data_IF_265120378041
#
_entry.id   IF_265120378041
#
_cell.length_a   1.000
_cell.length_b   1.000
_cell.length_c   1.000
_cell.angle_alpha   90.00
_cell.angle_beta   90.00
_cell.angle_gamma   90.00
#
_symmetry.space_group_name_H-M   'P 1'
#
loop_
_entity.id
_entity.type
_entity.pdbx_description
1 polymer ?
#
# COMPACT_ATOMS: atom_id res chain seq x y z
N UNK A 1 4.75 -28.25 0.72
CA UNK A 1 3.67 -26.79 0.91
C UNK A 1 5.18 -25.59 0.16
N UNK A 2 4.60 -25.18 -1.17
CA UNK A 2 5.22 -23.54 -1.71
C UNK A 2 4.42 -23.09 -0.55
N UNK A 3 5.30 -21.85 0.09
CA UNK A 3 4.48 -21.03 0.66
C UNK A 3 3.74 -19.96 -0.64
N UNK A 4 2.90 -19.53 -0.10
CA UNK A 4 2.27 -18.32 -0.79
C UNK A 4 3.24 -17.31 -1.20
N UNK A 5 3.58 -16.35 -1.69
CA UNK A 5 4.43 -15.33 -2.07
C UNK A 5 3.98 -14.07 -0.96
N UNK A 6 4.64 -13.74 -0.65
CA UNK A 6 4.09 -12.16 0.17
C UNK A 6 5.01 -10.66 -0.44
N UNK A 7 4.45 -9.98 -0.16
CA UNK A 7 5.38 -8.70 -1.00
C UNK A 7 5.17 -7.97 0.63
N UNK A 8 7.08 -7.87 1.03
CA UNK A 8 7.61 -7.38 2.41
C UNK A 8 8.13 -6.07 1.66
N UNK A 9 7.52 -4.96 2.40
CA UNK A 9 8.34 -3.31 1.31
C UNK A 9 7.86 -2.58 2.91
N UNK A 10 8.79 -1.66 2.73
CA UNK A 10 8.84 -0.35 3.84
C UNK A 10 7.88 0.98 3.07
N UNK A 11 6.73 1.25 3.79
CA UNK A 11 6.22 2.45 3.40
C UNK A 11 6.64 3.22 3.93
N UNK A 12 7.42 4.63 3.48
CA UNK A 12 7.78 6.03 4.04
C UNK A 12 6.70 7.02 3.60
N UNK A 13 6.15 7.51 4.56
CA UNK A 13 5.32 8.66 4.20
C UNK A 13 5.36 9.74 4.91
N UNK A 14 5.49 11.11 4.08
CA UNK A 14 5.62 12.22 5.07
C UNK A 14 4.39 13.26 4.44
N UNK A 15 4.27 13.99 5.56
CA UNK A 15 3.07 15.05 5.89
C UNK A 15 3.21 16.15 5.27
N UNK A 16 3.00 16.70 3.72
CA UNK A 16 3.54 17.85 3.09
C UNK A 16 2.45 18.77 3.73
N UNK A 17 1.63 18.71 4.08
CA UNK A 17 1.00 19.93 4.43
C UNK A 17 1.45 21.19 5.25
N UNK A 18 0.77 22.39 5.67
CA UNK A 18 1.21 23.23 6.36
C UNK A 18 0.86 23.19 7.38
N UNK A 19 -0.57 22.78 7.67
CA UNK A 19 -1.37 23.41 8.91
C UNK A 19 -2.27 22.00 9.05
N UNK A 20 -2.34 20.87 8.72
CA UNK A 20 -3.17 19.46 8.90
C UNK A 20 -1.94 18.41 9.29
N UNK A 21 -2.88 18.07 10.44
CA UNK A 21 -2.41 16.65 11.22
C UNK A 21 -3.19 15.35 10.16
N UNK A 22 -2.25 14.47 9.74
CA UNK A 22 -3.20 13.37 8.78
C UNK A 22 -3.27 12.09 9.66
N UNK A 23 -4.39 10.87 9.97
CA UNK A 23 -4.31 9.96 9.92
C UNK A 23 -4.57 8.84 9.28
N UNK A 24 -3.44 8.23 9.46
CA UNK A 24 -3.94 6.71 7.87
C UNK A 24 -4.24 5.81 9.02
N UNK A 25 -5.39 5.47 7.77
CA UNK A 25 -6.16 4.32 7.83
C UNK A 25 -6.26 3.26 7.68
N UNK A 26 -5.85 2.77 6.32
CA UNK A 26 -5.60 1.68 5.77
C UNK A 26 -5.20 1.90 4.31
N UNK A 27 -4.69 0.63 3.84
CA UNK A 27 -4.28 1.02 2.74
C UNK A 27 -4.45 -0.59 1.62
N UNK A 28 -4.25 -0.63 0.73
CA UNK A 28 -4.21 -1.78 -0.51
C UNK A 28 -3.28 -1.51 -1.50
N UNK A 29 -2.54 -2.70 -2.04
CA UNK A 29 -2.03 -3.15 -2.78
C UNK A 29 -2.56 -3.74 -4.13
N UNK A 30 -2.68 -3.06 -5.26
CA UNK A 30 -3.27 -3.67 -6.26
C UNK A 30 -1.80 -4.35 -7.43
N UNK A 31 -1.39 -5.12 -7.88
CA UNK A 31 -0.58 -5.24 -8.77
C UNK A 31 -1.17 -5.13 -10.35
N UNK A 32 -0.47 -4.61 -11.25
CA UNK A 32 -0.80 -4.81 -12.49
C UNK A 32 -0.08 -5.20 -13.69
N UNK A 33 -0.32 -5.48 -14.66
CA UNK A 33 -0.17 -6.28 -15.37
C UNK A 33 0.59 -5.43 -16.62
N UNK A 34 1.30 -6.24 -17.39
CA UNK A 34 2.06 -5.40 -18.54
C UNK A 34 0.68 -4.92 -19.87
N UNK A 35 -0.49 -6.16 -19.63
CA UNK A 35 -1.17 -5.29 -20.56
C UNK A 35 -2.51 -4.09 -19.39
N UNK A 36 -2.06 -3.61 -18.32
CA UNK A 36 -2.12 -2.95 -17.88
C UNK A 36 -3.72 -2.89 -17.08
N UNK A 37 -4.25 -4.70 -17.01
CA UNK A 37 -4.86 -5.05 -16.28
C UNK A 37 -4.06 -6.09 -14.43
N UNK A 38 -5.76 -5.73 -13.64
CA UNK A 38 -4.83 -6.04 -12.42
C UNK A 38 -4.78 -7.22 -12.38
N UNK A 39 -3.87 -7.77 -11.73
CA UNK A 39 -3.20 -9.45 -11.13
C UNK A 39 -3.83 -9.77 -10.29
N UNK A 40 -5.01 -10.43 -9.96
CA UNK A 40 -5.64 -10.92 -9.05
C UNK A 40 -5.12 -12.02 -8.10
N UNK A 41 -4.97 -11.59 -7.03
CA UNK A 41 -4.39 -12.68 -6.10
C UNK A 41 -5.50 -14.02 -5.96
N UNK A 42 -4.87 -15.24 -5.73
CA UNK A 42 -5.57 -16.69 -5.59
C UNK A 42 -6.47 -16.54 -4.82
N UNK A 43 -7.94 -17.13 -4.88
CA UNK A 43 -9.09 -16.95 -4.24
C UNK A 43 -8.79 -17.46 -2.21
N UNK A 44 -7.89 -18.18 -2.12
CA UNK A 44 -7.00 -18.57 -0.84
C UNK A 44 -6.23 -17.86 -0.14
N UNK A 45 -5.72 -16.90 -1.04
CA UNK A 45 -4.57 -15.80 -0.61
C UNK A 45 -5.09 -14.73 0.10
N UNK A 46 -6.61 -14.37 0.44
CA UNK A 46 -7.13 -13.05 1.03
C UNK A 46 -7.12 -12.01 -0.03
N UNK A 47 -6.63 -10.73 0.65
CA UNK A 47 -7.47 -9.73 0.55
C UNK A 47 -5.27 -8.76 0.80
N UNK A 48 -4.70 -7.92 -0.55
CA UNK A 48 -4.19 -7.08 -0.16
C UNK A 48 -4.07 -6.12 0.71
N UNK A 49 -5.11 -5.99 1.41
CA UNK A 49 -5.42 -5.14 2.25
C UNK A 49 -4.81 -4.87 3.45
N UNK A 50 -4.05 -4.00 4.07
CA UNK A 50 -3.64 -3.59 5.26
C UNK A 50 -3.82 -2.54 6.29
N UNK A 51 -4.22 -3.05 7.67
CA UNK A 51 -4.63 -1.48 8.24
C UNK A 51 -3.58 -1.04 9.27
N UNK A 52 -3.32 0.67 9.50
CA UNK A 52 -2.64 0.64 10.66
C UNK A 52 -3.36 0.05 12.18
N UNK A 53 -2.23 -0.75 12.88
CA UNK A 53 -2.61 -0.88 14.15
C UNK A 53 -2.78 0.49 14.78
N UNK A 54 -3.74 -0.15 16.25
CA UNK A 54 -4.37 1.07 16.85
C UNK A 54 -3.13 1.82 17.54
N UNK A 55 -1.92 1.36 17.99
CA UNK A 55 -0.89 1.52 18.38
C UNK A 55 0.35 2.55 17.48
N UNK A 56 -0.03 2.33 16.30
CA UNK A 56 0.63 2.79 15.24
C UNK A 56 -0.53 4.08 14.47
N UNK A 57 -1.66 3.86 14.62
CA UNK A 57 -2.74 5.37 14.72
C UNK A 57 -2.41 6.41 15.59
N UNK A 58 -0.74 6.87 14.93
CA UNK A 58 -0.44 8.28 15.47
C UNK A 58 -1.10 9.40 14.47
N UNK A 59 -1.71 10.53 14.64
CA UNK A 59 -1.23 11.48 13.90
C UNK A 59 -0.05 11.70 13.26
N UNK A 60 0.23 11.78 12.14
CA UNK A 60 1.51 12.49 11.58
C UNK A 60 0.93 14.02 11.28
N UNK A 61 2.39 14.62 12.21
CA UNK A 61 1.95 16.44 12.15
C UNK A 61 2.56 16.78 10.81
N UNK A 62 2.22 18.22 10.64
CA UNK A 62 2.70 18.86 9.12
C UNK A 62 4.69 19.17 9.34
N UNK A 63 4.77 18.06 8.24
CA UNK A 63 6.14 18.19 8.06
C UNK A 63 6.64 16.60 8.63
N UNK A 64 5.83 16.08 9.19
CA UNK A 64 6.86 14.75 9.70
C UNK A 64 6.48 13.79 8.66
N UNK A 65 7.79 12.89 8.72
CA UNK A 65 7.53 11.73 8.60
C UNK A 65 7.46 10.59 8.93
N UNK A 66 6.81 9.50 9.05
CA UNK A 66 6.97 8.21 9.60
C UNK A 66 6.88 6.96 8.14
N UNK A 67 7.40 5.61 9.32
CA UNK A 67 8.13 4.14 8.41
C UNK A 67 7.73 3.19 9.08
N UNK A 68 6.87 2.73 8.49
CA UNK A 68 6.04 1.39 8.75
C UNK A 68 6.60 0.14 7.29
N UNK A 69 6.99 -1.82 7.97
CA UNK A 69 6.57 -2.31 7.29
C UNK A 69 5.47 -3.09 7.34
N UNK A 70 4.89 -3.20 5.89
CA UNK A 70 4.33 -4.08 5.22
C UNK A 70 4.54 -5.04 4.81
N UNK A 71 3.35 -6.32 5.38
CA UNK A 71 3.44 -7.47 4.27
C UNK A 71 2.07 -7.75 3.94
N UNK A 72 1.83 -8.07 2.68
CA UNK A 72 0.52 -8.34 1.95
C UNK A 72 0.99 -9.50 1.08
N UNK A 73 0.03 -10.44 0.14
CA UNK A 73 -0.08 -11.33 -0.22
C UNK A 73 0.63 -10.99 -1.56
N UNK A 74 1.12 -11.53 -2.84
CA UNK A 74 1.37 -11.22 -3.72
C UNK A 74 1.17 -12.40 -4.43
N UNK A 75 0.59 -11.91 -6.33
CA UNK A 75 -0.14 -12.95 -6.67
C UNK A 75 1.21 -13.82 -7.12
N UNK A 76 1.03 -14.67 -7.36
CA UNK A 76 2.03 -15.63 -7.78
C UNK A 76 1.79 -15.71 -9.14
N UNK A 77 1.12 -15.56 -10.47
CA UNK A 77 1.45 -15.15 -11.45
C UNK A 77 2.12 -13.61 -11.93
N UNK A 78 2.17 -12.91 -10.86
CA UNK A 78 3.52 -11.75 -10.97
C UNK A 78 4.87 -12.25 -11.06
N UNK A 79 5.06 -13.39 -10.56
CA UNK A 79 6.85 -14.11 -10.35
C UNK A 79 6.79 -14.18 -11.56
N UNK A 80 6.19 -14.64 -12.78
CA UNK A 80 6.49 -14.65 -13.99
C UNK A 80 7.14 -13.59 -14.62
N UNK A 81 8.03 -14.12 -15.37
CA UNK A 81 8.75 -13.03 -16.48
C UNK A 81 8.31 -12.20 -17.38
N UNK A 82 7.95 -10.56 -17.14
CA UNK A 82 7.49 -9.97 -17.92
C UNK A 82 5.73 -9.67 -17.53
N UNK A 83 5.67 -9.96 -16.45
CA UNK A 83 3.89 -10.16 -16.20
C UNK A 83 3.45 -9.17 -15.37
N UNK A 84 4.86 -9.04 -14.83
CA UNK A 84 4.30 -7.52 -13.72
C UNK A 84 4.84 -6.82 -14.02
N UNK A 85 4.10 -5.16 -14.09
CA UNK A 85 4.49 -3.83 -15.09
C UNK A 85 4.26 -2.55 -13.62
N UNK A 86 3.58 -2.80 -12.67
CA UNK A 86 3.30 -2.01 -11.67
C UNK A 86 2.40 -2.67 -10.79
N UNK A 87 2.82 -1.65 -9.62
CA UNK A 87 2.41 -1.88 -8.02
C UNK A 87 1.66 -0.50 -8.11
N UNK A 88 0.30 -0.38 -7.58
CA UNK A 88 -0.68 0.70 -7.05
C UNK A 88 -0.88 0.51 -6.12
N UNK A 89 -0.79 2.04 -4.69
CA UNK A 89 -0.64 1.41 -3.49
C UNK A 89 -2.06 2.88 -3.71
N UNK A 90 -3.26 2.13 -3.07
CA UNK A 90 -4.48 2.86 -2.61
C UNK A 90 -4.14 3.18 -1.10
N UNK A 91 -4.01 4.04 -0.66
CA UNK A 91 -3.78 4.97 0.60
C UNK A 91 -4.67 5.52 1.54
N UNK A 92 -5.47 4.93 2.12
CA UNK A 92 -6.66 5.84 2.99
C UNK A 92 -6.30 6.67 4.07
N UNK A 93 -6.64 7.41 4.14
CA UNK A 93 -5.93 8.71 5.50
C UNK A 93 -7.07 9.67 5.65
N UNK A 94 -6.94 10.15 7.05
CA UNK A 94 -8.31 11.44 7.29
C UNK A 94 -7.55 12.51 7.46
N UNK A 95 -7.45 13.46 7.59
CA UNK A 95 -7.37 15.18 7.87
C UNK A 95 -8.28 15.84 8.31
N UNK A 96 -7.81 16.12 9.11
CA UNK A 96 -8.08 17.12 10.47
C UNK A 96 -8.66 18.08 10.06
N UNK A 97 -9.92 18.65 10.01
CA UNK A 97 -11.29 17.78 10.70
C UNK A 97 -12.12 17.53 10.58
N UNK A 98 -11.71 15.75 9.50
CA UNK A 98 -12.80 14.90 9.62
C UNK A 98 -12.93 14.20 7.85
N UNK A 99 -12.33 14.84 6.97
CA UNK A 99 -12.20 14.40 5.65
C UNK A 99 -11.27 13.01 5.45
N UNK A 100 -12.28 12.18 5.05
CA UNK A 100 -11.33 10.75 4.22
C UNK A 100 -11.13 11.06 3.17
N UNK A 101 -9.78 10.96 2.69
CA UNK A 101 -9.08 10.57 1.59
C UNK A 101 -8.27 9.80 0.93
N UNK A 102 -8.71 9.32 -0.17
CA UNK A 102 -7.72 7.93 -1.18
C UNK A 102 -6.40 8.76 -1.66
N UNK A 103 -5.70 8.64 -1.85
CA UNK A 103 -4.49 8.51 -2.81
C UNK A 103 -3.57 7.63 -3.14
N UNK A 104 -3.92 7.76 -4.70
CA UNK A 104 -3.31 6.45 -5.47
C UNK A 104 -1.88 6.55 -5.81
N UNK A 105 -0.80 5.78 -5.60
CA UNK A 105 0.69 6.00 -6.27
C UNK A 105 1.13 4.87 -6.89
N UNK A 106 1.47 5.39 -7.97
CA UNK A 106 2.77 4.25 -8.57
C UNK A 106 3.78 3.57 -8.08
N UNK A 107 3.86 2.92 -7.48
CA UNK A 107 5.62 2.43 -7.33
C UNK A 107 6.43 1.89 -8.32
N UNK A 108 7.05 2.70 -8.22
CA UNK A 108 8.58 2.41 -9.74
C UNK A 108 8.92 0.95 -8.97
N UNK A 109 8.86 0.04 -10.00
CA UNK A 109 9.95 -1.15 -9.53
C UNK A 109 11.35 -0.80 -10.47
N UNK A 110 12.44 -1.01 -9.47
CA UNK A 110 13.40 -1.41 -9.84
C UNK A 110 13.63 -2.38 -10.43
N UNK A 111 14.13 -2.17 -12.09
CA UNK A 111 14.23 -2.92 -12.94
C UNK A 111 15.95 -3.86 -13.13
#
# INVERSE_FOLDING_TARGET
>A
LVDSPDLRATLSLRNATADQALRLLSGTVEYVGADGAQIPLAKDQGSSGFSFFPDQQRDVLPGQAMSQVIRVPFPAAALKANTLHNIRLHLTYRATPYRNETVDSPVTLPG
#
